data_IF_907356788318
#
_entry.id   IF_907356788318
#
_cell.length_a   1.000
_cell.length_b   1.000
_cell.length_c   1.000
_cell.angle_alpha   90.00
_cell.angle_beta   90.00
_cell.angle_gamma   90.00
#
_symmetry.space_group_name_H-M   'P 1'
#
loop_
_entity.id
_entity.type
_entity.pdbx_description
1 polymer ?
#
# COMPACT_ATOMS: atom_id res chain seq x y z
N UNK A 1 -27.37 -11.92 1.98
CA UNK A 1 -25.86 -11.59 1.27
C UNK A 1 -25.30 -10.69 1.52
N UNK A 2 -24.14 -10.08 2.19
CA UNK A 2 -23.54 -8.97 2.73
C UNK A 2 -22.96 -8.31 1.58
N UNK A 3 -23.23 -7.14 1.20
CA UNK A 3 -22.23 -5.90 -0.16
C UNK A 3 -21.07 -5.31 0.84
N UNK A 4 -19.96 -5.54 0.21
CA UNK A 4 -19.07 -5.04 0.97
C UNK A 4 -18.32 -3.95 0.03
N UNK A 5 -18.09 -2.85 0.37
CA UNK A 5 -17.76 -1.77 -0.54
C UNK A 5 -16.32 -2.02 -0.85
N UNK A 6 -15.71 -1.56 -2.16
CA UNK A 6 -14.10 -1.57 -2.18
C UNK A 6 -13.91 -0.70 -3.30
N UNK A 7 -12.66 -0.36 -3.09
CA UNK A 7 -12.24 0.54 -4.11
C UNK A 7 -12.61 0.48 -5.60
N UNK A 8 -12.91 1.80 -5.75
CA UNK A 8 -12.92 1.62 -7.18
C UNK A 8 -11.78 2.13 -8.26
N UNK A 9 -11.81 2.30 -9.11
CA UNK A 9 -10.53 3.47 -10.01
C UNK A 9 -10.70 4.29 -9.88
N UNK A 10 -11.56 5.32 -9.73
CA UNK A 10 -11.68 6.76 -9.18
C UNK A 10 -10.80 7.09 -7.99
N UNK A 11 -11.03 6.18 -6.47
CA UNK A 11 -10.70 6.79 -5.55
C UNK A 11 -8.91 6.00 -5.62
N UNK A 12 -8.92 4.92 -6.89
CA UNK A 12 -7.59 4.86 -6.72
C UNK A 12 -6.49 5.59 -7.14
N UNK A 13 -7.36 6.22 -8.81
CA UNK A 13 -6.47 7.45 -9.29
C UNK A 13 -6.13 8.62 -8.20
N UNK A 14 -7.13 9.16 -7.60
CA UNK A 14 -7.15 9.93 -6.53
C UNK A 14 -5.73 9.76 -5.60
N UNK A 15 -6.50 8.63 -4.84
CA UNK A 15 -5.15 8.28 -4.35
C UNK A 15 -3.81 8.55 -4.14
N UNK A 16 -3.09 7.57 -5.85
CA UNK A 16 -1.81 7.65 -6.47
C UNK A 16 -2.08 9.15 -6.78
N UNK A 17 -2.82 9.60 -7.32
CA UNK A 17 -2.00 11.14 -7.52
C UNK A 17 -2.16 11.87 -6.36
N UNK A 18 -2.29 11.84 -4.88
CA UNK A 18 -2.13 12.46 -3.97
C UNK A 18 -1.03 12.44 -3.86
N UNK A 19 -0.20 11.18 -3.88
CA UNK A 19 1.17 10.53 -3.30
C UNK A 19 2.14 11.06 -4.13
N UNK A 20 1.82 11.24 -5.68
CA UNK A 20 2.96 11.77 -6.67
C UNK A 20 2.80 13.48 -6.02
N UNK A 21 2.01 13.92 -5.98
CA UNK A 21 1.77 15.37 -5.63
C UNK A 21 2.73 15.48 -3.83
N UNK A 22 2.31 14.77 -3.39
CA UNK A 22 3.15 14.48 -2.22
C UNK A 22 4.67 14.50 -2.21
N UNK A 23 5.23 13.17 -3.12
CA UNK A 23 6.18 13.11 -3.75
C UNK A 23 7.34 14.45 -4.60
N UNK A 24 6.70 14.94 -5.23
CA UNK A 24 6.98 16.07 -5.69
C UNK A 24 7.14 17.54 -5.04
N UNK A 25 6.50 17.56 -3.87
CA UNK A 25 6.12 18.88 -3.18
C UNK A 25 6.26 18.96 -1.61
N UNK A 26 5.52 18.40 -0.83
CA UNK A 26 5.73 18.10 0.46
C UNK A 26 6.39 17.40 0.95
N UNK A 27 7.15 16.26 0.66
CA UNK A 27 8.00 15.28 1.06
C UNK A 27 8.39 14.63 -0.05
N UNK A 28 9.40 15.66 -0.90
CA UNK A 28 10.27 15.36 -1.94
C UNK A 28 11.50 14.10 -1.54
N UNK A 29 12.18 13.77 -2.46
CA UNK A 29 13.35 12.77 -2.20
C UNK A 29 13.21 11.60 -3.64
N UNK A 30 13.64 10.77 -3.08
CA UNK A 30 14.13 9.73 -4.30
C UNK A 30 12.97 9.29 -5.28
N UNK A 31 13.12 9.28 -6.33
CA UNK A 31 11.57 8.23 -7.13
C UNK A 31 11.25 7.24 -6.67
N UNK A 32 9.66 7.06 -6.91
CA UNK A 32 8.97 6.05 -5.67
C UNK A 32 7.92 5.66 -6.69
N UNK A 33 7.44 4.51 -6.62
CA UNK A 33 6.11 3.88 -6.51
C UNK A 33 4.82 3.65 -6.21
N UNK A 34 4.02 4.18 -6.46
CA UNK A 34 2.31 3.69 -5.82
C UNK A 34 1.71 2.40 -6.30
N UNK A 35 1.03 1.91 -5.54
CA UNK A 35 0.24 1.13 -6.06
C UNK A 35 -1.06 1.15 -4.57
N UNK A 36 -2.33 0.60 -5.70
CA UNK A 36 -3.76 0.48 -5.01
C UNK A 36 -4.72 -0.59 -5.29
N UNK A 37 -4.67 -1.60 -4.18
CA UNK A 37 -5.37 -2.65 -4.37
C UNK A 37 -6.61 -2.32 -4.05
N UNK A 38 -7.59 -2.98 -4.53
CA UNK A 38 -8.81 -3.64 -3.79
C UNK A 38 -9.05 -4.36 -2.61
N UNK A 39 -9.96 -4.71 -2.09
CA UNK A 39 -10.57 -5.44 -0.98
C UNK A 39 -10.31 -7.01 -1.09
N UNK A 40 -10.16 -7.20 -2.57
CA UNK A 40 -9.78 -8.53 -2.66
C UNK A 40 -7.99 -8.79 -3.11
N UNK A 41 -7.53 -7.69 -3.07
CA UNK A 41 -5.85 -7.19 -2.95
C UNK A 41 -5.64 -7.34 -4.63
N UNK A 42 -6.49 -7.05 -5.51
CA UNK A 42 -6.36 -6.98 -7.14
C UNK A 42 -5.88 -5.47 -7.57
N UNK A 43 -4.78 -5.70 -8.32
CA UNK A 43 -4.47 -4.02 -8.66
C UNK A 43 -5.45 -2.93 -9.17
N UNK A 44 -6.06 -1.90 -9.12
CA UNK A 44 -6.71 -0.49 -9.64
C UNK A 44 -5.77 0.33 -10.58
N UNK A 45 -5.02 0.69 -9.55
CA UNK A 45 -4.10 2.54 -9.92
C UNK A 45 -2.35 1.56 -9.56
N UNK A 46 -1.19 2.10 -10.42
CA UNK A 46 -0.36 1.93 -10.45
C UNK A 46 0.39 3.49 -11.07
N UNK A 47 1.60 3.63 -10.57
CA UNK A 47 2.13 4.48 -11.01
C UNK A 47 4.12 4.50 -10.36
N UNK A 48 5.18 4.61 -11.62
CA UNK A 48 6.24 4.70 -10.87
C UNK A 48 7.03 5.60 -11.97
N UNK A 49 7.46 6.65 -10.61
CA UNK A 49 8.03 8.07 -11.29
C UNK A 49 9.31 7.73 -11.69
N UNK A 50 9.20 8.76 -12.95
CA UNK A 50 10.84 8.74 -13.48
C UNK A 50 11.96 8.61 -12.91
N UNK A 51 12.57 7.24 -13.32
CA UNK A 51 14.05 7.32 -12.35
C UNK A 51 13.81 6.76 -11.01
N UNK A 52 12.68 5.96 -10.91
CA UNK A 52 12.33 5.23 -9.88
C UNK A 52 12.90 3.65 -10.18
N UNK A 53 13.62 2.54 -9.11
CA UNK A 53 14.24 1.52 -9.72
C UNK A 53 13.28 0.08 -10.20
N UNK A 54 13.35 -0.66 -10.81
CA UNK A 54 12.07 -1.36 -11.39
C UNK A 54 11.78 -2.54 -10.21
N UNK A 55 13.07 -2.75 -9.29
CA UNK A 55 11.84 -3.18 -7.70
C UNK A 55 11.11 -2.48 -6.96
N UNK A 56 10.81 -1.30 -7.45
CA UNK A 56 9.94 0.06 -6.24
C UNK A 56 8.85 -0.48 -7.20
N UNK A 57 8.23 -1.27 -8.45
CA UNK A 57 7.12 -0.99 -8.93
C UNK A 57 7.20 -2.47 -8.05
N UNK A 58 7.37 -3.38 -8.05
CA UNK A 58 7.07 -5.01 -7.41
C UNK A 58 6.87 -4.79 -6.04
N UNK A 59 7.79 -3.72 -5.26
CA UNK A 59 7.60 -4.16 -3.98
C UNK A 59 6.39 -3.10 -3.48
N UNK A 60 5.55 -2.17 -4.51
CA UNK A 60 4.81 -1.16 -3.85
C UNK A 60 3.47 -1.91 -4.50
N UNK A 61 3.80 -2.82 -5.51
CA UNK A 61 2.23 -3.70 -5.37
C UNK A 61 2.41 -4.80 -4.43
N UNK A 62 3.07 -5.61 -4.04
CA UNK A 62 3.36 -6.59 -2.72
C UNK A 62 3.26 -5.89 -1.84
N UNK A 63 3.94 -4.61 -1.61
CA UNK A 63 2.87 -4.24 0.04
C UNK A 63 1.75 -4.14 0.51
N UNK A 64 0.87 -3.29 -0.96
CA UNK A 64 -0.65 -3.53 -0.98
C UNK A 64 -0.80 -4.99 -0.55
N UNK A 65 -0.78 -6.06 -1.51
CA UNK A 65 -1.10 -6.88 -1.19
C UNK A 65 -1.21 -7.64 0.01
N UNK A 66 -0.19 -7.26 0.25
CA UNK A 66 0.47 -8.05 2.27
C UNK A 66 -0.41 -7.39 2.81
N UNK A 67 -0.78 -5.85 2.80
CA UNK A 67 -1.53 -5.44 3.95
C UNK A 67 -3.10 -6.07 3.56
N UNK A 68 -3.37 -6.05 2.66
CA UNK A 68 -4.82 -7.20 2.31
C UNK A 68 -4.99 -8.30 2.39
N UNK A 69 -3.97 -9.13 2.44
CA UNK A 69 -3.32 -10.65 2.37
C UNK A 69 -3.76 -11.22 4.39
N UNK A 70 -2.96 -10.26 5.33
CA UNK A 70 -3.36 -9.97 6.65
C UNK A 70 -3.97 -9.38 7.54
N UNK A 71 -4.80 -8.53 6.82
CA UNK A 71 -5.45 -7.39 7.02
C UNK A 71 -5.02 -6.16 7.98
N UNK A 72 -3.71 -6.11 8.11
CA UNK A 72 -2.79 -5.30 9.15
C UNK A 72 -1.89 -4.36 7.84
N UNK A 73 -1.50 -3.29 8.45
CA UNK A 73 -0.60 -1.93 8.00
C UNK A 73 0.72 -3.65 7.59
N UNK A 74 1.85 -3.06 6.91
CA UNK A 74 2.91 -3.73 6.82
C UNK A 74 3.82 -3.72 7.87
N UNK A 75 3.91 -2.78 8.46
CA UNK A 75 4.52 -2.49 9.48
C UNK A 75 3.85 -3.42 11.31
N UNK A 76 3.12 -3.73 10.97
CA UNK A 76 2.24 -4.66 11.43
C UNK A 76 2.91 -6.13 11.63
N UNK A 77 2.83 -6.47 9.99
CA UNK A 77 3.40 -7.53 10.09
C UNK A 77 4.91 -7.84 9.70
N UNK A 78 5.62 -6.74 9.45
CA UNK A 78 6.60 -6.68 9.96
C UNK A 78 7.52 -6.98 11.56
N UNK A 79 6.68 -6.79 12.22
CA UNK A 79 6.85 -6.60 13.69
C UNK A 79 6.14 -8.09 14.27
N UNK A 80 5.07 -8.53 13.21
CA UNK A 80 4.72 -10.05 13.50
C UNK A 80 5.92 -11.43 13.55
N UNK A 81 6.99 -10.92 12.50
CA UNK A 81 7.96 -11.66 11.63
C UNK A 81 8.86 -10.95 13.06
N UNK A 82 9.37 -9.88 13.79
CA UNK A 82 10.82 -9.60 14.31
C UNK A 82 10.09 -10.17 15.86
N UNK A 83 9.16 -10.90 15.94
CA UNK A 83 8.53 -11.63 17.21
C UNK A 83 8.39 -13.28 17.01
N UNK A 84 8.92 -13.95 15.96
CA UNK A 84 9.34 -15.12 15.60
C UNK A 84 8.26 -15.38 14.77
N UNK A 85 7.38 -15.18 13.97
CA UNK A 85 6.58 -15.51 13.54
C UNK A 85 6.91 -15.75 12.01
N UNK A 86 7.01 -17.18 11.72
CA UNK A 86 7.09 -17.41 10.01
C UNK A 86 6.13 -17.02 9.59
N UNK A 87 5.98 -16.14 8.40
CA UNK A 87 4.68 -15.70 7.12
C UNK A 87 4.95 -16.62 6.34
N UNK A 88 5.97 -16.93 5.78
CA UNK A 88 6.77 -17.27 4.83
C UNK A 88 5.46 -18.87 4.27
N UNK A 89 5.19 -18.95 5.00
CA UNK A 89 3.82 -20.56 4.86
C UNK A 89 2.44 -19.70 4.08
N UNK A 90 1.90 -18.65 4.82
CA UNK A 90 0.81 -17.86 4.17
C UNK A 90 0.82 -17.36 3.24
N UNK A 91 -0.44 -17.17 1.86
CA UNK A 91 -0.23 -16.01 1.22
C UNK A 91 0.46 -17.07 -0.35
N UNK A 92 0.99 -16.23 -1.24
CA UNK A 92 1.75 -15.94 -1.92
C UNK A 92 3.03 -15.46 -1.81
N UNK A 93 4.39 -17.29 -1.62
CA UNK A 93 5.71 -15.78 -0.92
C UNK A 93 6.29 -14.91 -2.23
N UNK A 94 5.96 -15.18 -3.25
CA UNK A 94 6.67 -14.32 -4.40
C UNK A 94 6.14 -12.50 -4.16
N UNK A 95 4.87 -12.50 -3.72
CA UNK A 95 3.75 -11.34 -3.33
C UNK A 95 3.92 -10.48 -1.72
N UNK A 96 5.09 -11.87 -0.97
CA UNK A 96 4.84 -10.82 -0.08
C UNK A 96 6.37 -9.70 -0.01
N UNK A 97 5.79 -8.97 0.95
CA UNK A 97 6.51 -7.15 1.38
C UNK A 97 6.28 -6.92 2.49
N UNK A 98 6.35 -7.77 3.93
CA UNK A 98 6.25 -7.08 5.19
C UNK A 98 7.60 -6.41 5.45
N UNK A 99 7.15 -5.17 4.97
CA UNK A 99 7.90 -4.19 5.18
C UNK A 99 7.08 -2.69 5.26
N UNK A 100 7.16 -1.64 5.71
CA UNK A 100 6.61 -0.75 6.09
C UNK A 100 6.19 0.63 4.57
N UNK A 101 5.05 0.83 4.20
CA UNK A 101 4.82 1.46 2.87
C UNK A 101 3.59 0.23 2.36
N UNK A 102 2.90 0.05 3.09
CA UNK A 102 1.74 -1.11 2.68
C UNK A 102 0.50 -0.29 3.86
N UNK A 103 -0.44 0.16 3.50
CA UNK A 103 -1.51 0.69 4.42
C UNK A 103 -2.90 0.40 4.08
N UNK A 104 -4.06 -0.14 5.24
CA UNK A 104 -4.99 -0.40 4.68
C UNK A 104 -6.08 1.03 4.62
N UNK A 105 -6.50 0.63 3.46
CA UNK A 105 -8.13 1.92 3.56
C UNK A 105 -9.28 1.28 4.35
N UNK A 106 -9.41 1.50 5.41
CA UNK A 106 -10.29 1.38 6.37
C UNK A 106 -11.95 2.43 5.87
N UNK A 107 -13.17 1.90 5.93
CA UNK A 107 -14.32 2.62 6.15
C UNK A 107 -14.65 2.81 7.48
N UNK A 108 -15.54 3.37 7.88
CA UNK A 108 -15.90 3.99 9.08
C UNK A 108 -16.30 2.86 10.17
N UNK A 109 -16.78 1.93 9.65
CA UNK A 109 -17.08 0.80 10.40
C UNK A 109 -16.28 -0.12 10.85
N UNK A 110 -14.99 0.19 10.06
CA UNK A 110 -13.94 -0.86 10.53
C UNK A 110 -13.64 -1.47 9.22
N UNK A 111 -14.34 -1.69 8.48
CA UNK A 111 -14.48 -2.11 6.76
C UNK A 111 -13.06 -1.84 6.15
N UNK A 112 -12.53 -2.84 5.60
CA UNK A 112 -11.37 -2.38 4.58
C UNK A 112 -11.68 -2.71 3.20
N UNK A 113 -11.85 -1.42 3.05
CA UNK A 113 -12.14 -1.10 1.54
C UNK A 113 -11.07 -1.35 0.55
N UNK A 114 -9.84 -1.89 0.84
CA UNK A 114 -8.68 -1.76 -0.01
C UNK A 114 -7.18 -1.44 0.53
N UNK A 115 -6.32 -1.09 -0.13
CA UNK A 115 -5.12 -0.99 0.45
C UNK A 115 -4.05 -0.18 -0.23
N UNK A 116 -3.08 0.83 0.05
CA UNK A 116 -2.20 1.29 -0.81
C UNK A 116 -0.77 0.68 -0.17
N UNK A 117 0.27 1.22 -1.18
CA UNK A 117 1.43 0.49 -1.17
C UNK A 117 2.55 1.37 -1.82
N UNK A 118 3.74 1.95 -1.29
CA UNK A 118 4.94 2.99 -1.79
C UNK A 118 6.27 1.92 -1.23
N UNK A 119 7.34 2.48 -2.19
CA UNK A 119 8.25 1.75 -2.34
C UNK A 119 9.43 2.76 -3.16
N UNK A 120 10.30 2.95 -2.67
CA UNK A 120 11.51 3.62 -3.46
C UNK A 120 12.09 4.69 -1.99
N UNK A 121 11.65 4.95 -1.32
CA UNK A 121 12.71 5.66 -0.01
C UNK A 121 12.99 4.81 1.29
N UNK A 122 13.12 5.20 2.53
CA UNK A 122 13.55 4.65 3.51
C UNK A 122 11.95 4.24 4.22
N UNK A 123 12.31 3.21 4.52
CA UNK A 123 10.80 2.52 5.32
C UNK A 123 9.50 3.49 6.07
N UNK A 124 10.05 3.97 6.87
CA UNK A 124 9.46 5.18 7.49
C UNK A 124 9.05 6.33 6.41
N UNK A 125 9.85 6.57 5.36
CA UNK A 125 9.06 7.85 4.33
C UNK A 125 8.04 6.86 3.43
N UNK A 126 8.51 5.81 3.12
CA UNK A 126 7.42 5.07 2.24
C UNK A 126 6.24 4.87 3.38
N UNK A 127 6.16 4.74 4.37
CA UNK A 127 4.93 4.67 4.98
C UNK A 127 4.37 5.46 5.17
N UNK A 128 5.10 7.06 5.11
CA UNK A 128 4.22 8.50 5.31
C UNK A 128 3.88 8.88 4.02
N UNK A 129 3.92 8.53 2.91
CA UNK A 129 3.75 8.43 1.52
C UNK A 129 2.39 7.50 1.39
N UNK A 130 2.23 6.07 1.75
CA UNK A 130 1.63 5.61 1.79
C UNK A 130 0.09 6.29 2.60
N UNK A 131 0.53 6.71 3.48
CA UNK A 131 -0.69 7.58 4.93
C UNK A 131 -1.42 8.54 4.06
N UNK A 132 -0.28 9.60 3.19
CA UNK A 132 -0.95 10.94 2.55
C UNK A 132 -2.35 10.28 1.24
N UNK A 133 -1.81 8.98 1.25
CA UNK A 133 -2.70 8.72 0.10
C UNK A 133 -3.77 7.97 0.60
N UNK A 134 -3.89 7.13 1.51
CA UNK A 134 -4.91 6.85 2.33
C UNK A 134 -5.70 7.61 2.75
N UNK A 135 -5.49 8.89 3.16
CA UNK A 135 -6.09 9.94 3.94
C UNK A 135 -6.96 10.49 2.89
N UNK A 136 -6.43 10.35 1.55
CA UNK A 136 -7.36 10.96 0.41
C UNK A 136 -8.83 10.68 0.42
N UNK A 137 -8.99 9.38 0.85
CA UNK A 137 -10.32 8.30 0.99
C UNK A 137 -11.19 8.45 2.05
N UNK A 138 -12.48 9.58 1.90
CA UNK A 138 -13.44 9.72 2.86
C UNK A 138 -14.59 8.91 2.61
N UNK A 139 -15.10 8.19 3.47
CA UNK A 139 -16.11 7.12 3.34
C UNK A 139 -17.33 7.53 4.22
#
# INVERSE_FOLDING_TARGET
MQQKISLGLEEGRSIVEAILEAAHTTKPGRPMSAAVVDNAGVLICFARMDGASPITARMAVNKAYTAIQWQRDTREVQNMMKEGRDISWFGDPDRQAPVPGGILIKLGDGSIAGAVGTSGRKADEDEELALVGASTVHV
#
